data_IF_044194995763
#
_entry.id   IF_044194995763
#
_cell.length_a   1.000
_cell.length_b   1.000
_cell.length_c   1.000
_cell.angle_alpha   90.00
_cell.angle_beta   90.00
_cell.angle_gamma   90.00
#
_symmetry.space_group_name_H-M   'P 1'
#
loop_
_entity.id
_entity.type
_entity.pdbx_description
1 polymer ?
#
# COMPACT_ATOMS: atom_id res chain seq x y z
N UNK A 1 30.78 -12.58 11.50
CA UNK A 1 29.80 -12.33 9.83
C UNK A 1 28.99 -11.72 9.98
N UNK A 2 28.49 -10.87 9.10
CA UNK A 2 27.04 -9.74 9.32
C UNK A 2 25.82 -10.51 8.75
N UNK A 3 25.37 -10.17 10.19
CA UNK A 3 24.02 -10.87 10.89
C UNK A 3 22.42 -10.31 10.25
N UNK A 4 21.44 -10.60 10.44
CA UNK A 4 20.49 -9.80 9.48
C UNK A 4 20.52 -8.64 9.29
N UNK A 5 20.27 -8.03 8.28
CA UNK A 5 20.41 -6.52 7.56
C UNK A 5 19.23 -6.19 7.41
N UNK A 6 18.69 -4.73 8.16
CA UNK A 6 17.71 -3.96 8.12
C UNK A 6 17.68 -3.27 6.62
N UNK A 7 16.82 -2.90 5.95
CA UNK A 7 16.31 -2.15 4.83
C UNK A 7 14.90 -1.39 4.92
N UNK A 8 15.63 -0.18 4.71
CA UNK A 8 14.71 1.02 5.46
C UNK A 8 13.52 1.29 4.57
N UNK A 9 12.19 1.06 4.91
CA UNK A 9 10.88 1.57 4.00
C UNK A 9 11.01 2.50 3.63
N UNK A 10 10.66 3.36 2.32
CA UNK A 10 10.51 4.32 1.34
C UNK A 10 10.06 4.91 2.25
N UNK A 11 9.97 5.96 2.97
CA UNK A 11 9.01 7.17 3.43
C UNK A 11 8.09 7.34 2.37
N UNK A 12 6.97 7.79 2.43
CA UNK A 12 5.94 8.33 1.33
C UNK A 12 6.72 9.79 1.55
N UNK A 13 6.87 10.26 0.35
CA UNK A 13 7.26 11.50 -0.25
C UNK A 13 6.86 12.94 0.71
N UNK A 14 7.13 13.56 1.32
CA UNK A 14 6.63 15.40 2.11
C UNK A 14 5.94 15.71 0.71
N UNK A 15 4.91 15.84 0.96
CA UNK A 15 4.16 16.87 -0.25
C UNK A 15 5.07 18.47 -0.21
N UNK A 16 6.31 18.69 -1.42
CA UNK A 16 7.01 19.67 -1.34
C UNK A 16 6.61 20.73 -2.45
N UNK A 17 7.10 22.38 -2.55
CA UNK A 17 7.27 22.36 -3.47
C UNK A 17 7.02 22.13 -4.81
N UNK A 18 7.52 21.38 -5.24
CA UNK A 18 7.97 20.19 -6.32
C UNK A 18 6.48 19.76 -6.85
N UNK A 19 6.25 19.00 -6.02
CA UNK A 19 5.10 18.03 -5.65
C UNK A 19 4.04 18.57 -6.26
N UNK A 20 3.89 19.77 -5.18
CA UNK A 20 2.64 20.60 -5.25
C UNK A 20 2.75 20.84 -6.92
N UNK A 21 3.45 21.90 -7.48
CA UNK A 21 3.46 22.46 -9.18
C UNK A 21 3.20 21.01 -9.85
N UNK A 22 3.55 20.18 -10.07
CA UNK A 22 3.03 18.63 -10.49
C UNK A 22 1.74 18.43 -10.29
N UNK A 23 1.69 18.65 -8.99
CA UNK A 23 0.03 18.25 -8.66
C UNK A 23 -1.41 19.22 -9.44
N UNK A 24 -0.41 20.87 -9.55
CA UNK A 24 -1.70 21.73 -10.19
C UNK A 24 -1.45 21.45 -11.83
N UNK A 25 -0.24 21.35 -12.35
CA UNK A 25 -0.37 21.18 -13.71
C UNK A 25 -1.30 20.20 -13.85
N UNK A 26 -0.92 18.95 -13.58
CA UNK A 26 -1.99 17.66 -13.37
C UNK A 26 -3.27 17.76 -13.62
N UNK A 27 -3.95 18.55 -12.61
CA UNK A 27 -5.31 19.17 -12.68
C UNK A 27 -5.57 20.23 -13.68
N UNK A 28 -4.79 21.06 -13.93
CA UNK A 28 -5.09 21.73 -15.57
C UNK A 28 -5.38 21.35 -16.13
N UNK A 29 -4.32 20.07 -16.49
CA UNK A 29 -4.08 18.79 -17.99
C UNK A 29 -5.35 18.70 -18.07
N UNK A 30 -5.92 18.07 -16.78
CA UNK A 30 -7.73 17.00 -16.57
C UNK A 30 -8.63 17.84 -16.06
N UNK A 31 -8.33 19.15 -16.52
CA UNK A 31 -9.75 19.39 -15.75
C UNK A 31 -11.15 19.15 -16.71
N UNK A 32 -10.46 19.07 -17.52
CA UNK A 32 -12.10 18.71 -18.75
C UNK A 32 -12.04 17.17 -19.74
N UNK A 33 -11.32 16.84 -18.77
CA UNK A 33 -11.26 14.94 -18.93
C UNK A 33 -12.15 14.38 -19.05
N UNK A 34 -12.53 13.62 -19.76
CA UNK A 34 -14.11 12.60 -19.72
C UNK A 34 -13.66 11.34 -19.19
N UNK A 35 -13.34 11.41 -18.03
CA UNK A 35 -13.15 10.38 -17.52
C UNK A 35 -14.45 8.93 -17.41
N UNK A 36 -15.43 9.16 -17.84
CA UNK A 36 -15.92 7.79 -18.24
C UNK A 36 -15.96 7.33 -19.61
N UNK A 37 -15.41 7.94 -20.62
CA UNK A 37 -15.25 7.50 -22.04
C UNK A 37 -13.68 6.73 -22.42
N UNK A 38 -13.35 6.44 -21.51
CA UNK A 38 -11.74 6.13 -21.59
C UNK A 38 -11.36 5.16 -20.89
N UNK A 39 -10.42 3.80 -21.49
CA UNK A 39 -9.86 3.02 -20.90
C UNK A 39 -8.49 3.68 -19.71
N UNK A 40 -8.99 4.28 -18.67
CA UNK A 40 -7.89 4.64 -17.67
C UNK A 40 -7.62 3.32 -16.31
N UNK A 41 -6.56 2.98 -16.61
CA UNK A 41 -6.17 2.31 -15.44
C UNK A 41 -5.65 2.77 -13.87
N UNK A 42 -6.43 2.51 -12.83
CA UNK A 42 -5.62 3.16 -11.71
C UNK A 42 -5.03 1.83 -10.93
N UNK A 43 -3.49 2.95 -10.40
CA UNK A 43 -2.53 1.89 -9.94
C UNK A 43 -2.90 2.37 -8.28
N UNK A 44 -2.84 1.63 -6.82
CA UNK A 44 -2.06 1.86 -5.96
C UNK A 44 -0.51 2.05 -5.94
N UNK A 45 0.34 2.93 -5.45
CA UNK A 45 1.52 2.46 -4.74
C UNK A 45 1.02 2.35 -3.52
N UNK A 46 0.78 0.99 -3.25
CA UNK A 46 0.62 0.09 -1.78
C UNK A 46 1.56 0.01 -1.31
N UNK A 47 1.76 0.52 0.04
CA UNK A 47 2.59 0.39 1.08
C UNK A 47 2.24 -0.35 2.29
N UNK A 48 2.57 -1.33 2.86
CA UNK A 48 2.13 -1.84 3.84
C UNK A 48 2.47 -1.57 5.41
N UNK A 49 1.67 -0.81 6.37
CA UNK A 49 1.88 -0.41 7.67
C UNK A 49 1.40 -1.13 8.40
N UNK A 50 2.17 -1.47 9.80
CA UNK A 50 1.51 -2.08 10.96
C UNK A 50 1.26 -1.25 12.06
N UNK A 51 -0.02 -1.00 11.86
CA UNK A 51 -0.82 -0.30 13.31
C UNK A 51 -0.24 1.62 13.36
N UNK A 52 -1.32 1.83 13.95
CA UNK A 52 -1.04 3.18 14.30
C UNK A 52 -0.06 3.36 16.05
N UNK A 53 0.83 4.26 15.94
CA UNK A 53 1.61 5.08 16.71
C UNK A 53 3.16 4.16 16.88
N UNK A 54 3.77 3.44 15.79
CA UNK A 54 5.15 3.04 15.64
C UNK A 54 5.58 3.21 14.16
N UNK A 55 6.50 4.02 14.47
CA UNK A 55 7.83 4.28 13.27
C UNK A 55 7.45 3.13 12.31
N UNK A 56 7.43 2.76 11.02
CA UNK A 56 7.61 1.39 10.33
C UNK A 56 9.14 1.29 9.64
N UNK A 57 10.14 1.24 11.05
CA UNK A 57 11.29 0.74 11.06
C UNK A 57 11.47 -0.14 10.77
N UNK A 58 11.20 -1.26 10.84
CA UNK A 58 12.38 -2.38 10.34
C UNK A 58 11.74 -4.26 10.93
N UNK A 59 12.05 -4.94 9.72
CA UNK A 59 11.36 -6.22 9.71
C UNK A 59 12.98 -6.71 10.27
N UNK A 60 12.99 -8.15 10.98
CA UNK A 60 12.48 -8.43 12.50
C UNK A 60 13.90 -8.77 13.13
N UNK A 61 13.84 -8.79 14.54
CA UNK A 61 14.41 -10.41 15.97
C UNK A 61 14.04 -9.53 17.05
N UNK A 62 13.68 -10.68 17.97
CA UNK A 62 13.57 -10.54 19.37
C UNK A 62 14.62 -10.16 20.20
N UNK A 63 14.79 -9.16 21.42
CA UNK A 63 16.10 -9.52 21.71
C UNK A 63 16.16 -10.34 23.27
N UNK A 64 15.13 -10.11 23.95
CA UNK A 64 14.96 -11.10 25.03
C UNK A 64 14.03 -11.90 25.46
N UNK A 65 14.04 -13.35 25.81
CA UNK A 65 12.60 -14.29 26.17
C UNK A 65 12.23 -15.44 25.71
N UNK A 66 13.91 -15.80 24.19
CA UNK A 66 13.36 -16.86 23.85
C UNK A 66 14.86 -17.71 24.07
N UNK A 67 15.38 -18.61 24.47
CA UNK A 67 16.74 -19.20 24.51
C UNK A 67 17.09 -19.14 22.65
N UNK A 68 17.57 -18.56 22.11
CA UNK A 68 18.25 -18.14 20.95
C UNK A 68 19.45 -19.01 20.89
N UNK A 69 19.25 -20.20 19.70
CA UNK A 69 20.32 -21.21 19.44
C UNK A 69 21.07 -19.81 18.68
N UNK A 70 22.35 -19.88 18.02
CA UNK A 70 23.11 -18.74 17.60
C UNK A 70 22.32 -19.45 15.83
N UNK A 71 21.54 -19.35 15.51
CA UNK A 71 21.39 -20.02 14.00
C UNK A 71 22.00 -19.71 12.69
N UNK A 72 22.35 -20.24 12.42
CA UNK A 72 23.24 -19.78 10.77
C UNK A 72 22.63 -19.05 10.08
N UNK A 73 22.92 -17.75 9.60
CA UNK A 73 22.95 -16.93 8.01
C UNK A 73 22.52 -17.53 7.40
N UNK A 74 21.25 -17.46 6.67
CA UNK A 74 20.85 -17.91 5.02
C UNK A 74 20.57 -19.60 5.43
N UNK A 75 19.84 -19.48 6.23
CA UNK A 75 19.15 -21.14 6.55
C UNK A 75 18.00 -21.26 6.32
N UNK A 76 17.00 -20.58 5.94
CA UNK A 76 15.42 -20.62 5.76
C UNK A 76 14.95 -22.04 6.05
N UNK A 77 15.83 -23.10 5.43
CA UNK A 77 15.62 -24.63 5.84
C UNK A 77 15.59 -25.31 6.48
N UNK A 78 16.55 -24.43 8.03
CA UNK A 78 16.42 -25.27 9.14
C UNK A 78 15.53 -24.58 10.08
N UNK A 79 14.74 -23.30 9.94
CA UNK A 79 13.94 -22.02 10.53
C UNK A 79 12.53 -22.73 10.42
N UNK A 80 12.35 -24.05 11.20
CA UNK A 80 10.75 -24.37 11.57
C UNK A 80 9.87 -23.36 11.48
N UNK A 81 10.04 -22.00 11.54
CA UNK A 81 8.81 -21.33 11.90
C UNK A 81 8.63 -20.65 10.41
N UNK A 82 9.88 -20.88 9.33
CA UNK A 82 9.54 -20.81 7.94
C UNK A 82 8.03 -21.68 7.60
N UNK A 83 8.65 -22.86 7.59
CA UNK A 83 7.36 -24.10 7.24
C UNK A 83 6.02 -23.90 7.96
N UNK A 84 5.92 -23.36 8.92
CA UNK A 84 4.77 -23.32 9.51
C UNK A 84 3.96 -22.04 8.90
N UNK A 85 4.98 -20.52 8.71
CA UNK A 85 4.06 -19.15 7.38
C UNK A 85 4.29 -19.87 6.85
N UNK A 86 4.74 -21.08 6.12
CA UNK A 86 4.08 -21.82 4.54
C UNK A 86 2.43 -22.36 4.63
N UNK A 87 2.92 -23.45 5.60
CA UNK A 87 1.90 -23.77 5.94
C UNK A 87 0.39 -23.12 6.01
N UNK A 88 0.45 -22.15 7.30
CA UNK A 88 -0.63 -21.00 7.42
C UNK A 88 -1.01 -20.96 5.78
N UNK A 89 -0.01 -20.19 4.90
CA UNK A 89 -0.42 -19.12 3.79
C UNK A 89 -0.89 -20.77 2.91
N UNK A 90 -0.60 -21.77 3.19
CA UNK A 90 -1.51 -22.98 1.85
C UNK A 90 -2.75 -23.38 2.65
N UNK A 91 -2.58 -23.43 4.22
CA UNK A 91 -3.87 -23.68 5.12
C UNK A 91 -5.18 -22.18 4.29
N UNK A 92 -4.63 -21.32 4.49
CA UNK A 92 -5.12 -20.36 4.57
C UNK A 92 -5.81 -19.22 3.19
N UNK A 93 -4.64 -19.16 2.22
CA UNK A 93 -4.73 -18.68 0.73
C UNK A 93 -5.87 -18.73 -0.22
N UNK A 94 -6.55 -20.01 0.05
CA UNK A 94 -7.47 -20.68 -0.81
C UNK A 94 -8.74 -19.99 -0.27
N UNK A 95 -8.85 -19.94 1.29
CA UNK A 95 -10.15 -19.38 2.00
C UNK A 95 -9.75 -17.78 1.89
N UNK A 96 -8.84 -17.13 2.00
CA UNK A 96 -8.84 -15.34 1.24
C UNK A 96 -9.05 -14.92 0.32
N UNK A 97 -8.14 -15.82 -0.61
CA UNK A 97 -8.91 -15.77 -2.34
C UNK A 97 -10.22 -15.99 -2.54
N UNK A 98 -10.76 -17.31 -1.78
CA UNK A 98 -12.32 -16.89 -2.12
C UNK A 98 -13.16 -15.69 -1.51
N UNK A 99 -12.70 -15.38 -0.22
CA UNK A 99 -13.27 -14.22 0.31
C UNK A 99 -13.21 -12.90 -0.17
N UNK A 100 -12.06 -12.51 -0.97
CA UNK A 100 -11.61 -11.24 -1.39
C UNK A 100 -12.51 -11.61 -2.94
N UNK A 101 -12.66 -12.75 -3.55
CA UNK A 101 -13.15 -12.67 -4.63
C UNK A 101 -15.10 -12.29 -4.02
N UNK A 102 -15.52 -12.86 -3.65
CA UNK A 102 -16.69 -12.73 -3.24
C UNK A 102 -17.03 -11.10 -2.32
N UNK A 103 -16.21 -11.06 -1.70
CA UNK A 103 -16.06 -9.41 -1.32
C UNK A 103 -16.45 -8.60 -2.57
N UNK A 104 -15.33 -8.82 -3.55
CA UNK A 104 -15.35 -8.02 -5.05
C UNK A 104 -16.62 -8.00 -5.83
N UNK A 105 -17.30 -9.45 -5.72
CA UNK A 105 -18.65 -9.38 -6.26
C UNK A 105 -19.26 -8.42 -5.98
N UNK A 106 -19.80 -8.80 -4.72
CA UNK A 106 -20.71 -7.87 -4.24
C UNK A 106 -20.22 -6.41 -3.94
N UNK A 107 -19.24 -5.97 -4.32
CA UNK A 107 -19.19 -4.91 -4.74
C UNK A 107 -20.34 -3.76 -5.30
N UNK A 108 -21.15 -2.64 -5.41
CA UNK A 108 -21.78 -2.39 -6.40
C UNK A 108 -21.07 -2.07 -7.49
N UNK A 109 -21.46 -1.97 -9.18
CA UNK A 109 -20.60 -1.30 -9.66
C UNK A 109 -21.13 0.16 -9.99
N UNK A 110 -21.96 0.50 -9.43
CA UNK A 110 -22.04 2.06 -8.90
C UNK A 110 -21.11 2.80 -8.47
N UNK A 111 -20.82 2.29 -7.28
CA UNK A 111 -19.69 2.80 -6.22
C UNK A 111 -18.76 2.74 -7.19
N UNK A 112 -18.06 2.24 -8.26
CA UNK A 112 -16.68 2.01 -8.78
C UNK A 112 -17.23 3.26 -9.86
N UNK A 113 -18.25 3.12 -10.30
CA UNK A 113 -18.89 4.72 -11.21
C UNK A 113 -18.43 5.47 -10.87
N UNK A 114 -19.27 5.86 -9.24
CA UNK A 114 -19.08 7.37 -8.50
C UNK A 114 -17.48 7.89 -8.06
N UNK A 115 -16.52 6.55 -7.86
CA UNK A 115 -15.35 7.02 -7.77
C UNK A 115 -15.08 7.46 -9.23
N UNK A 116 -14.79 6.69 -10.07
CA UNK A 116 -14.62 7.28 -11.22
C UNK A 116 -14.64 8.96 -11.34
N UNK A 117 -16.46 8.84 -11.59
CA UNK A 117 -16.61 10.25 -11.37
C UNK A 117 -16.19 11.39 -10.36
N UNK A 118 -16.16 11.39 -9.67
CA UNK A 118 -15.68 11.83 -8.45
C UNK A 118 -14.30 12.96 -9.05
N UNK A 119 -13.40 12.19 -9.80
CA UNK A 119 -11.92 12.61 -10.06
C UNK A 119 -12.06 13.85 -10.79
N UNK A 120 -13.11 14.75 -11.38
CA UNK A 120 -13.57 15.88 -11.55
C UNK A 120 -13.32 16.44 -10.24
N UNK A 121 -14.43 16.22 -9.15
CA UNK A 121 -14.14 17.39 -8.19
C UNK A 121 -12.75 16.78 -7.34
N UNK A 122 -12.09 15.72 -7.00
CA UNK A 122 -11.02 15.93 -6.27
C UNK A 122 -10.16 17.11 -7.48
N UNK A 123 -9.73 16.74 -8.23
CA UNK A 123 -8.69 18.00 -8.73
C UNK A 123 -9.04 19.19 -9.25
N UNK A 124 -10.41 19.42 -8.89
CA UNK A 124 -11.08 21.22 -8.54
C UNK A 124 -10.64 21.38 -7.33
N UNK A 125 -10.63 20.47 -6.27
CA UNK A 125 -10.62 20.00 -4.49
C UNK A 125 -9.10 20.42 -4.13
N UNK A 126 -7.93 19.76 -5.11
CA UNK A 126 -6.74 19.96 -5.18
C UNK A 126 -6.01 21.61 -5.85
N UNK A 127 -7.19 22.15 -6.63
CA UNK A 127 -6.60 23.41 -7.40
C UNK A 127 -7.33 24.58 -6.44
N UNK A 128 -8.48 23.72 -5.54
CA UNK A 128 -9.03 25.20 -4.51
C UNK A 128 -8.00 25.46 -3.66
N UNK A 129 -7.39 24.33 -3.25
CA UNK A 129 -5.87 24.52 -2.00
C UNK A 129 -4.79 24.70 -2.56
N UNK A 130 -4.44 24.80 -4.30
CA UNK A 130 -3.23 25.43 -4.66
C UNK A 130 -2.36 24.01 -4.83
N UNK A 131 -2.88 23.08 -5.06
CA UNK A 131 -1.91 21.52 -5.16
C UNK A 131 -1.89 21.00 -3.68
N UNK A 132 -1.99 21.42 -3.18
CA UNK A 132 -2.16 21.26 -1.48
C UNK A 132 -2.70 19.93 -0.92
N UNK A 133 -2.70 19.32 0.17
CA UNK A 133 -3.68 18.33 0.49
C UNK A 133 -4.97 18.24 0.64
N UNK A 134 -6.09 17.60 0.01
CA UNK A 134 -7.08 17.23 0.28
C UNK A 134 -7.93 16.85 0.89
N UNK A 135 -8.91 16.41 2.20
CA UNK A 135 -10.02 15.68 2.65
C UNK A 135 -10.40 14.43 1.93
N UNK A 136 -10.38 14.48 0.42
CA UNK A 136 -11.14 13.74 -0.83
C UNK A 136 -10.22 12.11 -0.39
#
# INVERSE_FOLDING_TARGET
EKGLTNHRCKKRPKLNAAVRALRLKFCQEYRYFNWKRRGVKFSDECSVQRGSGKEAEWCFRYPHGIWTLEWPLYSPDLNPIEHLWWALKKLAWDALRAALKEAWKKLPKRLIRQLIESMGRRLAAVRKVRGWQTKY
#
